data_IF_302641335792
#
_entry.id   IF_302641335792
#
_cell.length_a   1.000
_cell.length_b   1.000
_cell.length_c   1.000
_cell.angle_alpha   90.00
_cell.angle_beta   90.00
_cell.angle_gamma   90.00
#
_symmetry.space_group_name_H-M   'P 1'
#
loop_
_entity.id
_entity.type
_entity.pdbx_description
1 polymer ?
#
# COMPACT_ATOMS: atom_id res chain seq x y z
N UNK A 1 -13.44 -7.91 -5.29
CA UNK A 1 -12.88 -6.97 -4.70
C UNK A 1 -11.55 -7.80 -4.11
N UNK A 2 -10.72 -6.88 -4.18
CA UNK A 2 -8.85 -8.17 -4.30
C UNK A 2 -8.62 -7.84 -3.02
N UNK A 3 -8.05 -9.11 -2.89
CA UNK A 3 -7.50 -8.81 -0.84
C UNK A 3 -5.55 -9.89 -1.44
N UNK A 4 -4.92 -10.02 -0.26
CA UNK A 4 -3.48 -10.38 -0.53
C UNK A 4 -3.80 -12.57 -0.89
N UNK A 5 -4.74 -12.90 -0.28
CA UNK A 5 -5.43 -14.31 -0.79
C UNK A 5 -5.56 -14.53 -2.46
N UNK A 6 -6.17 -13.28 -3.34
CA UNK A 6 -6.17 -13.71 -4.56
C UNK A 6 -4.38 -13.83 -5.28
N UNK A 7 -3.72 -13.31 -4.91
CA UNK A 7 -2.21 -13.53 -5.04
C UNK A 7 -2.36 -14.93 -5.47
N UNK A 8 -2.29 -15.37 -6.78
CA UNK A 8 -2.68 -17.45 -6.76
C UNK A 8 -0.92 -17.58 -7.82
N UNK A 9 -0.56 -16.15 -8.63
CA UNK A 9 0.52 -16.28 -9.71
C UNK A 9 1.82 -15.73 -9.50
N UNK A 10 2.59 -16.28 -10.00
CA UNK A 10 3.76 -15.28 -10.01
C UNK A 10 4.91 -16.15 -11.59
N UNK A 11 5.41 -14.63 -12.26
CA UNK A 11 6.19 -15.17 -13.11
C UNK A 11 7.25 -14.33 -13.32
N UNK A 12 8.03 -14.54 -14.15
CA UNK A 12 8.95 -14.25 -14.38
C UNK A 12 8.92 -13.09 -15.62
N UNK A 13 9.49 -11.89 -15.99
CA UNK A 13 9.40 -11.39 -17.67
C UNK A 13 10.49 -10.72 -17.60
N UNK A 14 10.93 -10.98 -19.30
CA UNK A 14 12.11 -10.07 -19.91
C UNK A 14 11.48 -9.40 -21.17
N UNK A 15 12.17 -8.25 -20.76
CA UNK A 15 12.31 -7.29 -21.71
C UNK A 15 13.81 -6.96 -22.82
N UNK A 16 13.66 -7.32 -24.25
CA UNK A 16 14.89 -6.68 -24.44
C UNK A 16 16.18 -7.30 -23.60
N UNK A 17 16.19 -9.07 -23.80
CA UNK A 17 16.94 -9.82 -23.15
C UNK A 17 16.88 -9.63 -21.65
N UNK A 18 16.62 -8.81 -21.03
CA UNK A 18 16.28 -8.11 -19.36
C UNK A 18 17.33 -6.48 -19.43
N UNK A 19 17.46 -6.35 -20.51
CA UNK A 19 18.21 -4.35 -20.41
C UNK A 19 17.03 -3.81 -20.13
N UNK A 20 15.52 -3.38 -20.49
CA UNK A 20 14.80 -2.82 -20.44
C UNK A 20 13.71 -3.58 -19.27
N UNK A 21 13.13 -2.52 -18.73
CA UNK A 21 12.18 -2.61 -17.74
C UNK A 21 11.08 -3.30 -18.50
N UNK A 22 10.18 -4.01 -17.98
CA UNK A 22 9.01 -4.09 -18.02
C UNK A 22 7.93 -3.96 -18.26
N UNK A 23 7.47 -3.52 -19.72
CA UNK A 23 6.23 -2.94 -19.36
C UNK A 23 6.13 -1.56 -18.73
N UNK A 24 6.63 -0.40 -18.72
CA UNK A 24 7.31 0.81 -17.97
C UNK A 24 6.65 1.81 -19.23
N UNK A 25 7.07 1.24 -20.33
CA UNK A 25 6.38 2.10 -21.61
C UNK A 25 5.11 2.32 -21.73
N UNK A 26 4.05 1.41 -21.46
CA UNK A 26 2.79 1.54 -21.33
C UNK A 26 2.14 2.39 -20.70
N UNK A 27 1.62 3.43 -20.52
CA UNK A 27 0.97 4.66 -19.38
C UNK A 27 -0.57 4.01 -19.11
N UNK A 28 -0.93 3.15 -19.93
CA UNK A 28 -2.37 2.27 -19.04
C UNK A 28 -2.11 1.92 -18.25
N UNK A 29 -3.37 1.71 -17.15
CA UNK A 29 -3.76 0.81 -16.27
C UNK A 29 -4.19 -0.46 -16.94
N UNK A 30 -3.98 -0.80 -18.02
CA UNK A 30 -4.48 -1.63 -19.03
C UNK A 30 -3.26 -2.16 -20.00
N UNK A 31 -2.68 -3.46 -20.30
CA UNK A 31 -1.65 -4.33 -20.81
C UNK A 31 -2.22 -5.77 -21.58
N UNK A 32 -1.44 -5.65 -22.65
CA UNK A 32 -1.24 -7.01 -22.79
C UNK A 32 0.22 -8.23 -22.33
N UNK A 33 -0.79 -8.82 -21.61
CA UNK A 33 1.08 -9.59 -21.20
C UNK A 33 1.32 -10.74 -22.11
N UNK A 34 2.17 -11.34 -23.06
CA UNK A 34 2.42 -11.88 -23.54
C UNK A 34 2.94 -12.88 -23.30
N UNK A 35 3.09 -14.50 -24.08
CA UNK A 35 3.86 -16.19 -23.59
C UNK A 35 4.08 -16.31 -24.99
N UNK A 36 4.97 -17.44 -24.92
CA UNK A 36 5.87 -17.67 -25.68
C UNK A 36 4.90 -18.92 -26.44
N UNK A 37 5.15 -19.45 -27.91
CA UNK A 37 4.86 -20.51 -28.24
C UNK A 37 5.66 -21.61 -28.37
N UNK A 38 7.00 -21.37 -27.97
CA UNK A 38 7.79 -22.67 -27.96
C UNK A 38 7.87 -23.72 -26.79
N UNK A 39 6.34 -23.37 -25.92
CA UNK A 39 6.02 -24.65 -24.94
C UNK A 39 4.60 -25.39 -25.58
N UNK A 40 4.81 -26.57 -26.70
CA UNK A 40 4.11 -26.51 -28.09
C UNK A 40 2.89 -27.63 -26.70
N UNK A 41 3.29 -28.29 -25.53
CA UNK A 41 2.08 -28.98 -24.98
C UNK A 41 1.23 -29.08 -23.96
N UNK A 42 1.23 -27.42 -23.80
CA UNK A 42 -0.04 -26.99 -23.38
C UNK A 42 -0.18 -25.42 -23.86
N UNK A 43 -1.78 -25.69 -24.69
CA UNK A 43 -2.31 -24.78 -25.21
C UNK A 43 -2.95 -23.53 -24.17
N UNK A 44 -2.30 -23.79 -23.02
CA UNK A 44 -3.38 -22.68 -21.65
C UNK A 44 -2.32 -21.29 -21.24
N UNK A 45 -1.39 -21.51 -20.92
CA UNK A 45 -0.71 -20.75 -19.70
C UNK A 45 -1.08 -19.23 -19.92
N UNK A 46 -1.53 -18.97 -21.26
CA UNK A 46 -2.26 -17.06 -20.61
C UNK A 46 -3.54 -17.41 -19.98
N UNK A 47 -3.75 -18.43 -19.83
CA UNK A 47 -5.47 -18.57 -19.62
C UNK A 47 -5.45 -19.35 -18.13
N UNK A 48 -4.19 -19.59 -17.37
CA UNK A 48 -3.85 -20.46 -16.09
C UNK A 48 -4.31 -19.52 -14.69
N UNK A 49 -4.19 -18.10 -14.95
CA UNK A 49 -4.69 -17.10 -14.60
C UNK A 49 -5.99 -17.11 -14.71
N UNK A 50 -7.25 -16.85 -13.59
CA UNK A 50 -8.29 -16.81 -13.48
C UNK A 50 -8.90 -15.20 -13.24
N UNK A 51 -10.19 -14.97 -13.84
CA UNK A 51 -10.68 -13.57 -13.41
C UNK A 51 -10.57 -13.49 -12.21
N UNK A 52 -10.07 -12.68 -11.26
CA UNK A 52 -10.10 -12.74 -9.78
C UNK A 52 -9.16 -13.42 -9.32
N UNK A 53 -8.44 -13.86 -10.26
CA UNK A 53 -6.80 -14.56 -9.83
C UNK A 53 -6.07 -13.07 -9.66
N UNK A 54 -4.49 -12.80 -9.24
CA UNK A 54 -3.69 -11.75 -9.06
C UNK A 54 -2.33 -12.20 -9.51
N UNK A 55 -1.42 -11.61 -10.43
CA UNK A 55 -0.06 -12.59 -11.07
C UNK A 55 0.30 -11.36 -10.84
N UNK A 56 1.91 -11.80 -9.97
CA UNK A 56 2.59 -10.64 -9.91
C UNK A 56 3.90 -11.24 -10.55
N UNK A 57 4.61 -9.78 -11.00
CA UNK A 57 5.56 -10.10 -12.21
C UNK A 57 7.40 -9.73 -11.52
N UNK A 58 7.87 -10.28 -11.85
CA UNK A 58 9.27 -9.87 -11.21
C UNK A 58 9.86 -9.95 -12.44
N UNK A 59 11.02 -9.25 -12.66
CA UNK A 59 12.27 -9.15 -13.51
C UNK A 59 13.59 -8.96 -12.92
N UNK A 60 14.65 -9.76 -13.59
CA UNK A 60 16.33 -9.45 -13.16
C UNK A 60 16.29 -8.70 -14.56
N UNK A 61 17.27 -7.08 -13.98
CA UNK A 61 17.38 -6.45 -14.96
C UNK A 61 19.17 -6.96 -14.77
N UNK A 62 20.11 -6.91 -16.19
CA UNK A 62 21.07 -7.28 -16.72
C UNK A 62 21.97 -6.49 -15.97
N UNK A 63 21.68 -5.21 -16.34
CA UNK A 63 22.27 -3.53 -15.85
C UNK A 63 23.44 -3.77 -14.68
N UNK A 64 22.39 -4.37 -13.52
CA UNK A 64 22.78 -4.32 -11.84
C UNK A 64 22.73 -5.35 -11.59
N UNK A 65 22.52 -6.64 -12.03
CA UNK A 65 22.37 -8.20 -11.65
C UNK A 65 20.65 -8.51 -10.91
N UNK A 66 20.10 -7.88 -10.27
CA UNK A 66 19.19 -7.45 -9.12
C UNK A 66 17.78 -7.62 -9.69
N UNK A 67 17.13 -8.68 -9.04
CA UNK A 67 15.99 -9.04 -9.08
C UNK A 67 14.64 -8.02 -8.67
N UNK A 68 14.07 -7.64 -9.27
CA UNK A 68 12.83 -6.81 -8.83
C UNK A 68 11.72 -6.98 -9.09
N UNK A 69 11.02 -6.79 -8.37
CA UNK A 69 9.51 -6.99 -8.22
C UNK A 69 8.29 -6.06 -8.85
N UNK A 70 7.77 -6.13 -10.51
CA UNK A 70 6.99 -5.00 -10.93
C UNK A 70 6.28 -4.77 -11.18
N UNK A 71 4.99 -5.60 -11.11
CA UNK A 71 4.27 -5.44 -11.13
C UNK A 71 3.02 -6.55 -10.33
N UNK A 72 1.63 -5.81 -9.85
CA UNK A 72 0.47 -6.45 -9.81
C UNK A 72 -0.50 -6.39 -11.09
N UNK A 73 -0.86 -7.72 -11.36
CA UNK A 73 -2.01 -7.53 -12.53
C UNK A 73 -3.07 -8.77 -12.45
N UNK A 74 -4.73 -8.38 -12.42
CA UNK A 74 -5.55 -9.61 -12.78
C UNK A 74 -6.04 -9.40 -14.20
N UNK A 75 -6.32 -10.50 -14.79
CA UNK A 75 -7.29 -10.59 -15.75
C UNK A 75 -8.35 -9.69 -16.14
N UNK A 76 -8.63 -9.03 -17.08
CA UNK A 76 -9.94 -8.65 -17.37
C UNK A 76 -10.91 -9.34 -18.15
N UNK A 77 -10.34 -10.38 -18.77
CA UNK A 77 -11.28 -11.08 -19.42
C UNK A 77 -10.93 -12.32 -19.87
N UNK A 78 -12.18 -13.87 -20.05
CA UNK A 78 -11.59 -14.93 -20.12
C UNK A 78 -10.81 -15.48 -22.07
N UNK A 79 -10.27 -14.27 -22.20
CA UNK A 79 -9.54 -14.17 -23.57
C UNK A 79 -8.54 -14.42 -24.02
N UNK A 80 -8.22 -15.66 -24.74
CA UNK A 80 -6.84 -15.27 -25.07
C UNK A 80 -6.48 -14.90 -26.86
N UNK A 81 -5.77 -13.76 -26.83
CA UNK A 81 -5.08 -13.28 -27.86
C UNK A 81 -4.42 -13.80 -28.58
N UNK A 82 -4.33 -14.48 -29.89
CA UNK A 82 -3.39 -14.42 -30.71
C UNK A 82 -2.43 -13.32 -31.69
N UNK A 83 -1.44 -12.88 -30.97
CA UNK A 83 -0.31 -12.07 -31.04
C UNK A 83 1.00 -12.23 -32.57
N UNK A 84 0.46 -13.27 -32.76
CA UNK A 84 1.17 -13.93 -34.03
C UNK A 84 2.02 -12.82 -35.18
N UNK A 85 0.91 -11.77 -35.46
CA UNK A 85 1.00 -10.95 -36.54
C UNK A 85 1.84 -9.82 -35.43
N UNK A 86 1.51 -9.57 -34.54
CA UNK A 86 2.24 -8.09 -33.29
C UNK A 86 3.49 -8.58 -32.96
N UNK A 87 3.30 -9.71 -32.20
CA UNK A 87 4.29 -10.37 -31.55
C UNK A 87 4.93 -11.70 -32.11
N UNK A 88 5.85 -11.85 -33.02
CA UNK A 88 5.87 -13.71 -33.50
C UNK A 88 6.36 -14.28 -32.42
N UNK A 89 7.76 -14.02 -31.67
CA UNK A 89 7.97 -14.76 -30.37
C UNK A 89 7.28 -14.93 -29.54
N UNK A 90 6.15 -13.89 -28.91
CA UNK A 90 4.93 -14.24 -27.86
C UNK A 90 3.95 -14.05 -28.22
N UNK A 91 3.24 -15.37 -29.17
CA UNK A 91 2.18 -15.65 -29.59
C UNK A 91 1.12 -15.26 -28.88
N UNK A 92 0.77 -15.95 -27.68
CA UNK A 92 0.11 -15.75 -27.04
C UNK A 92 -0.05 -14.66 -26.18
N UNK A 93 -1.61 -14.10 -26.17
CA UNK A 93 -1.59 -12.45 -25.49
C UNK A 93 -2.64 -12.71 -24.50
N UNK A 94 -2.63 -11.78 -23.41
CA UNK A 94 -4.05 -11.63 -22.40
C UNK A 94 -3.90 -10.23 -21.95
N UNK A 95 -5.29 -10.30 -21.87
CA UNK A 95 -5.51 -8.46 -21.30
C UNK A 95 -5.45 -8.60 -20.09
N UNK A 96 -4.80 -7.56 -19.17
CA UNK A 96 -4.57 -7.53 -17.60
C UNK A 96 -4.68 -6.50 -17.46
N UNK A 97 -5.36 -5.89 -16.28
CA UNK A 97 -5.23 -4.63 -15.48
C UNK A 97 -4.60 -4.80 -14.76
N UNK A 98 -3.48 -3.54 -14.87
CA UNK A 98 -2.54 -2.73 -13.60
C UNK A 98 -3.18 -2.82 -12.37
N UNK A 99 -2.90 -3.29 -10.86
CA UNK A 99 -3.11 -3.02 -9.76
C UNK A 99 -1.72 -2.15 -9.26
N UNK A 100 -0.79 -2.62 -9.37
CA UNK A 100 0.72 -1.99 -9.33
C UNK A 100 1.40 -1.92 -9.81
N UNK A 101 2.71 -0.85 -9.80
CA UNK A 101 3.60 -0.82 -10.72
C UNK A 101 4.56 -0.12 -10.17
N UNK A 102 5.82 -0.61 -10.69
CA UNK A 102 7.27 0.03 -9.25
C UNK A 102 8.36 -0.97 -10.55
N UNK A 103 9.79 0.12 -9.52
CA UNK A 103 10.85 0.28 -10.18
C UNK A 103 12.02 -0.25 -8.76
N UNK A 104 11.52 0.12 -8.04
CA UNK A 104 12.05 0.70 -6.59
C UNK A 104 12.23 -0.60 -5.97
N UNK A 105 11.14 -1.84 -6.16
CA UNK A 105 10.64 -2.80 -5.46
C UNK A 105 11.48 -3.85 -5.64
N UNK A 106 12.97 -4.00 -4.76
CA UNK A 106 13.55 -5.37 -4.92
C UNK A 106 12.87 -6.62 -4.78
N UNK A 107 13.91 -7.39 -3.80
CA UNK A 107 13.20 -8.99 -3.19
C UNK A 107 12.87 -8.76 -1.83
N UNK A 108 11.21 -8.44 -1.86
CA UNK A 108 10.72 -8.20 -0.55
C UNK A 108 11.39 -9.39 0.89
N UNK A 109 11.59 -10.07 0.67
CA UNK A 109 11.97 -11.08 1.64
C UNK A 109 13.65 -11.92 1.07
N UNK A 110 13.76 -13.09 1.94
CA UNK A 110 14.85 -13.99 1.16
C UNK A 110 13.94 -15.42 0.08
N UNK A 111 12.91 -14.95 -0.45
CA UNK A 111 12.55 -15.95 -1.68
C UNK A 111 12.95 -16.76 -2.69
N UNK A 112 13.16 -17.78 -2.70
CA UNK A 112 13.85 -18.64 -3.55
C UNK A 112 13.14 -18.73 -5.00
N UNK A 113 13.65 -17.47 -5.69
CA UNK A 113 13.43 -17.50 -7.29
C UNK A 113 13.93 -18.73 -8.43
N UNK A 114 14.70 -19.51 -8.17
CA UNK A 114 14.94 -20.29 -8.94
C UNK A 114 14.29 -21.51 -9.59
N UNK A 115 13.14 -21.68 -8.95
CA UNK A 115 12.16 -22.62 -9.36
C UNK A 115 10.99 -21.86 -10.09
N UNK A 116 10.97 -20.68 -10.00
CA UNK A 116 10.02 -19.95 -10.83
C UNK A 116 10.78 -18.84 -11.90
N UNK A 117 12.12 -19.19 -12.00
CA UNK A 117 12.83 -18.39 -13.12
C UNK A 117 12.62 -18.74 -14.53
N UNK A 118 12.09 -19.15 -15.14
CA UNK A 118 11.57 -19.64 -16.49
C UNK A 118 10.37 -18.38 -16.71
N UNK A 119 10.04 -18.19 -17.99
CA UNK A 119 9.26 -17.40 -18.43
C UNK A 119 7.45 -17.74 -18.32
N UNK A 120 7.43 -18.99 -17.26
CA UNK A 120 6.11 -19.74 -16.78
C UNK A 120 5.36 -18.53 -16.12
N UNK A 121 3.89 -18.90 -15.82
CA UNK A 121 2.75 -18.81 -14.75
C UNK A 121 3.33 -20.32 -13.46
N UNK A 122 3.92 -19.91 -12.42
CA UNK A 122 4.13 -20.64 -11.62
C UNK A 122 2.95 -19.87 -10.13
N UNK A 123 2.69 -21.69 -9.46
CA UNK A 123 1.44 -20.89 -8.34
C UNK A 123 2.93 -19.93 -7.70
N UNK A 124 2.06 -19.28 -6.22
CA UNK A 124 3.23 -18.41 -5.64
C UNK A 124 3.45 -18.88 -4.62
N UNK A 125 3.42 -20.26 -4.54
CA UNK A 125 4.11 -20.77 -3.31
C UNK A 125 5.42 -21.40 -3.69
N UNK A 126 5.45 -21.83 -4.95
CA UNK A 126 6.86 -21.79 -5.27
C UNK A 126 8.09 -20.85 -5.01
N UNK A 127 7.67 -19.27 -5.04
CA UNK A 127 8.65 -18.93 -4.59
C UNK A 127 9.64 -18.67 -3.28
N UNK A 128 9.01 -19.91 -2.59
CA UNK A 128 9.70 -19.78 -0.90
C UNK A 128 8.49 -21.54 -0.21
N UNK A 129 10.14 -22.30 -0.70
CA UNK A 129 8.74 -23.64 -0.46
C UNK A 129 9.35 -23.62 1.44
N UNK A 130 9.68 -22.85 2.37
CA UNK A 130 9.80 -23.10 3.02
C UNK A 130 8.98 -22.01 4.25
N UNK A 131 8.02 -21.42 3.32
CA UNK A 131 7.14 -20.33 3.96
C UNK A 131 5.71 -20.85 3.35
N UNK A 132 4.55 -20.75 4.16
CA UNK A 132 3.14 -20.70 3.88
C UNK A 132 2.83 -19.76 2.67
N UNK A 133 2.36 -20.46 1.69
CA UNK A 133 1.43 -19.63 0.58
C UNK A 133 0.62 -18.64 1.21
N UNK A 134 0.09 -18.61 2.20
CA UNK A 134 -0.89 -17.37 2.92
C UNK A 134 0.55 -16.46 3.23
N UNK A 135 1.74 -16.95 4.17
CA UNK A 135 2.47 -16.09 4.34
C UNK A 135 3.32 -15.17 3.25
N UNK A 136 3.56 -15.93 1.95
CA UNK A 136 3.89 -15.51 1.00
C UNK A 136 3.18 -14.30 0.13
N UNK A 137 1.83 -14.41 0.11
CA UNK A 137 1.09 -13.94 -0.09
C UNK A 137 0.85 -11.98 0.77
N UNK A 138 0.92 -12.20 1.73
CA UNK A 138 1.36 -11.22 2.48
C UNK A 138 2.00 -10.31 2.29
N UNK A 139 3.23 -10.99 2.57
CA UNK A 139 4.67 -10.89 2.11
C UNK A 139 4.43 -9.04 0.80
N UNK A 140 4.02 -10.05 -0.33
CA UNK A 140 4.00 -9.46 -1.54
C UNK A 140 2.85 -8.40 -1.46
N UNK A 141 1.52 -8.67 -1.14
CA UNK A 141 0.65 -7.93 -0.78
C UNK A 141 1.46 -6.42 -0.15
N UNK A 142 1.70 -6.76 0.76
CA UNK A 142 1.98 -5.50 1.86
C UNK A 142 3.09 -4.63 1.07
N UNK A 143 4.03 -5.49 0.71
CA UNK A 143 5.05 -4.66 0.00
C UNK A 143 4.38 -3.64 -1.50
N UNK A 144 3.93 -4.04 -1.94
CA UNK A 144 3.10 -3.29 -3.22
C UNK A 144 2.08 -2.28 -3.13
N UNK A 145 1.35 -2.30 -2.04
CA UNK A 145 0.12 -1.82 -1.45
C UNK A 145 1.11 0.21 -1.73
N UNK A 146 2.45 0.44 -1.39
CA UNK A 146 2.49 1.39 -1.31
C UNK A 146 2.58 2.21 -3.28
N UNK A 147 2.87 0.99 -3.90
CA UNK A 147 2.47 1.33 -5.38
C UNK A 147 1.05 0.95 -6.18
N UNK A 148 0.29 0.75 -5.72
CA UNK A 148 -1.17 0.81 -6.17
C UNK A 148 -1.65 1.61 -6.59
N UNK A 149 -2.09 1.64 -7.92
CA UNK A 149 -3.11 2.49 -9.12
C UNK A 149 -4.16 3.33 -7.83
N UNK A 150 -4.48 4.38 -8.43
CA UNK A 150 -5.84 4.99 -7.65
C UNK A 150 -7.03 3.97 -7.84
N UNK A 151 -7.71 3.39 -8.35
CA UNK A 151 -8.57 2.45 -8.64
C UNK A 151 -8.52 1.52 -7.17
N UNK A 152 -7.15 0.87 -7.53
CA UNK A 152 -6.81 -0.09 -6.89
C UNK A 152 -7.02 0.43 -5.57
N UNK A 153 -6.24 1.44 -5.35
CA UNK A 153 -6.27 1.59 -3.77
C UNK A 153 -6.89 2.40 -2.88
N UNK A 154 -8.17 3.00 -3.70
CA UNK A 154 -9.65 3.50 -3.16
C UNK A 154 -10.38 2.52 -2.87
N UNK A 155 -11.04 1.30 -3.72
CA UNK A 155 -10.97 -0.13 -3.53
C UNK A 155 -10.43 -0.39 -1.99
N UNK A 156 -8.97 -0.97 -2.04
CA UNK A 156 -8.27 -1.25 -0.84
C UNK A 156 -8.39 -0.83 0.53
N UNK A 157 -8.35 0.82 0.35
CA UNK A 157 -9.13 1.73 1.50
C UNK A 157 -10.71 1.54 2.11
N UNK A 158 -11.76 1.12 0.86
CA UNK A 158 -13.16 0.94 0.94
C UNK A 158 -13.58 -0.10 2.31
N UNK A 159 -12.38 -1.36 1.66
CA UNK A 159 -12.64 -2.69 2.31
C UNK A 159 -12.29 -2.22 3.54
N UNK A 160 -11.06 -1.65 3.76
CA UNK A 160 -10.05 -1.13 5.56
C UNK A 160 -11.32 -0.64 5.90
N UNK A 161 -12.01 0.23 5.67
CA UNK A 161 -12.92 1.30 6.22
C UNK A 161 -14.43 0.44 6.92
N UNK A 162 -14.85 -0.39 5.63
CA UNK A 162 -15.74 -1.28 6.35
C UNK A 162 -16.04 -2.10 6.98
N UNK A 163 -14.37 -2.84 7.35
CA UNK A 163 -14.35 -3.72 8.19
C UNK A 163 -13.77 -3.17 9.77
N UNK A 164 -13.69 -1.87 9.45
CA UNK A 164 -13.70 -1.00 10.80
C UNK A 164 -14.64 -0.64 11.56
N UNK A 165 -15.96 -0.51 10.61
CA UNK A 165 -17.11 -0.29 10.87
C UNK A 165 -17.98 -1.51 11.12
N UNK A 166 -18.21 -2.73 10.90
CA UNK A 166 -18.58 -4.08 11.13
C UNK A 166 -17.90 -4.26 12.40
N UNK A 167 -16.53 -3.88 13.03
CA UNK A 167 -16.29 -4.44 14.53
C UNK A 167 -16.79 -3.50 15.39
N UNK A 168 -17.86 -2.27 15.17
CA UNK A 168 -17.97 -1.51 16.59
C UNK A 168 -19.78 -1.86 16.66
N UNK A 169 -19.90 -3.30 16.72
CA UNK A 169 -21.08 -3.64 17.20
C UNK A 169 -20.92 -5.30 17.38
N UNK A 170 -20.76 -5.99 18.31
CA UNK A 170 -20.99 -6.34 19.73
C UNK A 170 -20.85 -6.29 20.93
N UNK A 171 -21.34 -6.20 21.51
CA UNK A 171 -21.41 -6.26 23.27
C UNK A 171 -21.57 -7.76 23.72
N UNK A 172 -20.42 -8.72 24.22
CA UNK A 172 -20.38 -9.55 25.01
C UNK A 172 -19.09 -10.18 24.76
N UNK A 173 -18.36 -9.59 25.54
CA UNK A 173 -17.21 -10.78 25.82
C UNK A 173 -16.01 -11.13 24.52
N UNK A 174 -14.81 -10.20 24.27
CA UNK A 174 -13.88 -10.44 23.24
C UNK A 174 -12.55 -10.75 24.26
N UNK A 175 -11.98 -12.27 23.71
CA UNK A 175 -10.41 -12.65 23.94
C UNK A 175 -9.50 -11.35 23.65
N UNK A 176 -8.91 -10.54 24.53
CA UNK A 176 -8.08 -9.89 24.94
C UNK A 176 -6.55 -10.84 24.27
N UNK A 177 -6.00 -10.20 23.74
CA UNK A 177 -4.62 -10.51 23.18
C UNK A 177 -4.43 -10.90 21.29
N UNK A 178 -5.49 -10.69 20.75
CA UNK A 178 -5.27 -10.62 19.27
C UNK A 178 -4.02 -9.42 18.59
N UNK A 179 -2.54 -9.83 18.17
CA UNK A 179 -2.07 -8.99 17.67
C UNK A 179 -2.66 -8.75 16.39
N UNK A 180 -3.20 -7.56 16.30
CA UNK A 180 -3.75 -6.52 15.01
C UNK A 180 -2.86 -5.51 14.62
N UNK A 181 -2.57 -6.31 13.23
CA UNK A 181 -1.32 -4.93 12.43
C UNK A 181 -2.00 -4.15 11.99
N UNK A 182 -2.02 -2.82 12.18
CA UNK A 182 -1.99 -1.51 12.00
C UNK A 182 -1.54 -1.23 10.64
N UNK A 183 -1.92 -0.81 9.71
CA UNK A 183 -0.99 -0.44 8.59
C UNK A 183 -1.17 1.07 8.24
N UNK A 184 -0.18 2.01 8.70
CA UNK A 184 -0.15 3.49 9.03
C UNK A 184 -0.24 3.64 6.97
N UNK A 185 -1.34 4.35 7.07
CA UNK A 185 -0.96 5.17 5.44
C UNK A 185 -0.22 7.06 5.89
N UNK A 186 1.23 6.40 4.84
CA UNK A 186 2.33 7.28 4.82
C UNK A 186 1.75 8.40 3.87
N UNK A 187 0.77 9.39 3.88
CA UNK A 187 1.00 10.28 2.90
C UNK A 187 2.80 11.12 3.40
N UNK A 188 2.91 11.58 2.71
CA UNK A 188 4.27 12.18 2.79
C UNK A 188 4.21 13.46 3.65
N UNK A 189 4.68 13.28 4.85
CA UNK A 189 4.79 14.35 5.58
C UNK A 189 6.40 14.97 5.40
N UNK A 190 6.47 16.51 5.22
CA UNK A 190 7.30 17.00 5.47
C UNK A 190 8.07 17.14 7.10
N UNK A 191 8.63 15.95 7.51
CA UNK A 191 8.72 16.11 9.13
C UNK A 191 9.87 17.02 9.51
N UNK A 192 10.26 17.41 8.30
CA UNK A 192 11.07 19.31 8.80
C UNK A 192 10.04 20.31 9.73
N UNK A 193 8.83 20.36 8.94
CA UNK A 193 7.78 21.42 9.12
C UNK A 193 7.46 20.89 10.76
N UNK A 194 7.32 19.89 10.89
CA UNK A 194 6.89 19.25 12.64
C UNK A 194 8.14 19.63 13.31
N UNK A 195 9.33 19.60 12.67
CA UNK A 195 10.27 19.36 13.47
C UNK A 195 10.38 20.90 13.96
N UNK A 196 10.79 21.69 13.08
CA UNK A 196 10.37 23.66 12.99
C UNK A 196 9.12 24.15 13.93
N UNK A 197 8.12 23.25 13.84
CA UNK A 197 7.26 23.87 14.58
C UNK A 197 6.82 23.26 15.69
N UNK A 198 7.64 22.48 16.31
CA UNK A 198 8.14 22.11 17.90
C UNK A 198 9.24 22.82 18.46
N UNK A 199 10.60 23.17 17.59
CA UNK A 199 11.41 24.03 17.64
C UNK A 199 10.77 25.90 17.44
N UNK A 200 9.94 25.93 17.12
CA UNK A 200 9.57 27.44 17.17
C UNK A 200 8.76 28.02 18.84
N UNK A 201 8.67 27.33 19.10
CA UNK A 201 7.70 27.14 20.77
C UNK A 201 8.97 26.79 21.85
N UNK A 202 9.72 27.38 22.61
CA UNK A 202 10.65 27.04 24.46
C UNK A 202 9.64 26.44 25.12
N UNK A 203 8.67 26.59 25.25
CA UNK A 203 7.91 25.52 26.02
C UNK A 203 6.33 25.32 25.51
N UNK A 204 5.90 24.17 24.96
CA UNK A 204 4.91 24.29 24.00
C UNK A 204 3.92 23.33 24.84
N UNK A 205 2.65 24.25 25.53
CA UNK A 205 1.46 23.78 25.66
C UNK A 205 0.62 23.17 24.75
N UNK A 206 -0.28 22.57 25.43
CA UNK A 206 -1.54 21.97 24.54
C UNK A 206 -2.23 23.47 24.13
N UNK A 207 -2.84 24.10 22.79
CA UNK A 207 -3.50 24.68 22.07
C UNK A 207 -4.95 24.70 22.78
N UNK A 208 -5.26 23.52 22.73
CA UNK A 208 -7.14 23.05 23.45
C UNK A 208 -7.26 23.55 24.80
N UNK A 209 -6.19 22.44 25.47
CA UNK A 209 -6.79 22.63 27.13
C UNK A 209 -4.95 23.06 28.26
N UNK A 210 -3.85 23.41 27.45
CA UNK A 210 -3.12 23.89 27.94
C UNK A 210 -2.23 23.05 28.60
N UNK A 211 -2.18 21.92 28.54
CA UNK A 211 -1.37 20.42 29.20
C UNK A 211 -0.46 21.01 28.67
N UNK A 212 0.76 21.29 29.53
CA UNK A 212 2.05 21.01 29.59
C UNK A 212 2.83 19.45 29.71
N UNK A 213 3.53 18.75 28.86
CA UNK A 213 4.04 17.51 29.15
C UNK A 213 5.53 18.18 30.32
N UNK A 214 5.95 18.63 29.83
CA UNK A 214 7.44 19.07 30.00
C UNK A 214 6.90 19.51 31.48
N UNK A 215 6.40 20.06 32.17
CA UNK A 215 5.86 20.64 33.48
C UNK A 215 5.25 19.14 34.37
N UNK A 216 4.69 18.52 33.35
CA UNK A 216 3.58 17.04 34.74
C UNK A 216 4.41 16.27 34.17
N UNK A 217 5.69 16.00 33.34
CA UNK A 217 6.61 14.71 33.18
C UNK A 217 7.43 15.25 33.26
N UNK A 218 8.59 15.82 34.29
CA UNK A 218 9.71 15.95 34.12
C UNK A 218 10.49 15.22 33.69
N UNK A 219 11.35 15.26 33.13
CA UNK A 219 12.27 14.21 32.07
C UNK A 219 12.22 13.43 30.95
N UNK A 220 10.60 13.36 30.84
CA UNK A 220 10.07 12.44 30.03
C UNK A 220 9.15 12.90 28.80
N UNK A 221 8.72 14.43 29.55
CA UNK A 221 7.66 14.76 28.85
C UNK A 221 8.31 15.57 27.56
N UNK A 222 9.37 16.02 27.69
CA UNK A 222 10.11 17.31 26.55
C UNK A 222 9.67 16.61 26.04
N UNK A 223 9.47 17.37 24.21
CA UNK A 223 9.19 17.29 23.11
C UNK A 223 8.38 16.23 22.46
N UNK A 224 7.37 15.80 23.78
CA UNK A 224 6.41 14.37 23.51
C UNK A 224 5.32 15.36 22.65
N UNK A 225 4.98 16.66 22.84
CA UNK A 225 3.71 17.37 22.13
C UNK A 225 3.59 16.96 21.17
N UNK A 226 2.33 16.68 20.46
CA UNK A 226 1.87 16.44 19.13
C UNK A 226 2.05 17.40 18.15
N UNK A 227 2.32 17.57 16.91
CA UNK A 227 1.47 18.16 15.68
C UNK A 227 0.47 18.07 15.26
N UNK A 228 -0.82 18.86 14.97
CA UNK A 228 -2.04 18.92 14.11
C UNK A 228 -2.38 19.82 13.01
N UNK A 229 -2.35 19.15 12.09
CA UNK A 229 -3.07 19.87 10.61
C UNK A 229 -4.36 20.31 11.18
N UNK A 230 -4.40 21.99 11.11
CA UNK A 230 -5.70 22.34 11.62
C UNK A 230 -6.63 22.12 10.03
N UNK A 231 -6.43 22.24 8.89
CA UNK A 231 -7.00 21.78 7.90
C UNK A 231 -6.70 20.50 7.57
N UNK A 232 -7.54 19.40 7.44
CA UNK A 232 -7.52 17.64 7.58
C UNK A 232 -6.40 18.05 6.00
N UNK A 233 -5.69 16.83 6.22
CA UNK A 233 -4.94 16.18 4.80
C UNK A 233 -5.50 15.67 4.20
N UNK A 234 -6.72 15.42 4.15
CA UNK A 234 -7.57 14.56 2.77
C UNK A 234 -8.05 15.12 2.16
N UNK A 235 -7.68 16.69 2.06
CA UNK A 235 -8.72 17.82 1.29
C UNK A 235 -7.96 18.18 -0.01
N UNK A 236 -6.51 17.46 -0.33
CA UNK A 236 -6.38 17.66 -1.64
C UNK A 236 -4.31 17.91 -1.08
N UNK A 237 -3.67 17.96 -2.22
CA UNK A 237 -2.05 18.34 -2.36
C UNK A 237 -2.26 20.37 -1.90
N UNK A 238 -1.52 20.35 -0.98
CA UNK A 238 -1.20 21.83 -0.72
C UNK A 238 0.28 22.29 -0.23
N UNK A 239 0.55 23.45 0.17
CA UNK A 239 1.62 24.13 0.49
C UNK A 239 1.52 24.44 1.97
N UNK A 240 2.31 23.56 2.71
CA UNK A 240 1.87 23.81 4.72
C UNK A 240 2.58 24.15 5.23
N UNK A 241 2.23 25.86 5.64
CA UNK A 241 3.04 26.58 6.67
C UNK A 241 3.06 26.25 8.30
N UNK A 242 3.66 27.31 8.88
CA UNK A 242 3.80 26.61 10.55
C UNK A 242 2.77 27.10 11.17
N UNK A 243 2.23 28.18 10.13
CA UNK A 243 0.63 28.60 10.90
C UNK A 243 -0.65 27.26 10.93
N UNK A 244 -0.13 26.36 9.78
CA UNK A 244 -1.56 25.72 9.53
C UNK A 244 -1.03 24.44 10.64
N UNK A 245 -0.28 24.21 11.59
CA UNK A 245 0.15 23.41 11.84
C UNK A 245 -0.29 23.64 13.78
N UNK A 246 -1.21 23.19 14.62
CA UNK A 246 -1.55 23.37 16.28
C UNK A 246 -0.22 22.10 16.78
N UNK A 247 0.00 22.70 17.87
CA UNK A 247 0.34 21.62 18.88
C UNK A 247 -0.92 21.51 19.92
N UNK A 248 -0.87 20.01 19.59
CA UNK A 248 -1.59 19.47 20.94
C UNK A 248 -1.30 18.54 21.46
N UNK A 249 -1.94 18.04 22.85
CA UNK A 249 -1.62 16.50 23.50
C UNK A 249 -2.22 15.53 22.78
N UNK A 250 -1.63 14.20 23.35
CA UNK A 250 -2.21 13.20 23.14
C UNK A 250 -3.94 12.77 23.11
N UNK A 251 -4.58 13.43 24.12
CA UNK A 251 -5.74 13.54 24.17
C UNK A 251 -6.36 14.18 23.26
N UNK A 252 -5.88 15.13 23.39
CA UNK A 252 -7.29 16.41 21.69
C UNK A 252 -6.77 16.12 20.96
N UNK A 253 -5.30 15.39 20.79
CA UNK A 253 -4.88 14.98 18.95
C UNK A 253 -6.45 14.31 18.73
N UNK A 254 -6.43 12.87 19.75
CA UNK A 254 -7.13 12.14 19.37
C UNK A 254 -8.69 12.44 19.06
N UNK A 255 -8.91 13.77 20.29
CA UNK A 255 -11.02 14.34 20.18
C UNK A 255 -10.60 14.96 18.45
N UNK A 256 -9.26 15.49 17.96
CA UNK A 256 -9.39 16.30 17.10
C UNK A 256 -10.02 15.50 15.56
N UNK A 257 -9.36 14.18 15.84
CA UNK A 257 -9.97 13.20 14.56
C UNK A 257 -11.13 12.37 14.86
N UNK A 258 -11.46 12.76 15.99
CA UNK A 258 -13.12 12.47 16.16
C UNK A 258 -14.26 13.42 15.06
N UNK A 259 -14.82 12.96 14.24
CA UNK A 259 -15.95 13.74 13.71
C UNK A 259 -17.14 13.82 14.75
N UNK A 260 -18.03 15.30 14.62
CA UNK A 260 -19.25 15.73 15.05
C UNK A 260 -20.15 15.04 14.81
N UNK A 261 -21.86 15.36 15.03
CA UNK A 261 -22.80 14.75 14.38
C UNK A 261 -23.27 15.32 12.82
N UNK A 262 -22.56 16.39 12.47
CA UNK A 262 -23.10 16.44 11.02
C UNK A 262 -21.35 15.87 10.02
N UNK A 263 -20.64 15.35 10.46
CA UNK A 263 -19.94 14.58 9.84
C UNK A 263 -18.25 14.68 9.51
N UNK A 264 -18.35 16.38 10.35
CA UNK A 264 -17.00 17.31 9.93
C UNK A 264 -15.82 16.90 11.29
N UNK A 265 -14.69 16.86 10.91
CA UNK A 265 -13.59 16.84 12.13
C UNK A 265 -14.10 18.66 12.73
N UNK A 266 -13.49 18.27 14.31
CA UNK A 266 -13.37 19.22 15.19
C UNK A 266 -12.06 20.03 15.19
N UNK A 267 -12.50 21.68 14.97
CA UNK A 267 -11.17 22.46 15.16
C UNK A 267 -10.29 22.52 16.41
N UNK A 268 -9.57 23.30 16.72
CA UNK A 268 -8.71 23.45 18.03
C UNK A 268 -9.82 24.20 18.33
N UNK A 269 -10.17 25.05 17.92
CA UNK A 269 -11.07 26.36 18.36
C UNK A 269 -12.46 25.91 19.32
N UNK A 270 -13.30 24.84 18.56
CA UNK A 270 -14.24 23.85 18.71
C UNK A 270 -13.80 23.30 19.81
N UNK A 271 -13.26 22.23 19.90
CA UNK A 271 -12.49 21.43 20.74
C UNK A 271 -12.10 21.98 21.99
N UNK A 272 -11.37 23.51 21.87
CA UNK A 272 -11.56 24.36 23.32
C UNK A 272 -12.52 25.08 23.75
N UNK A 273 -13.67 24.98 23.40
CA UNK A 273 -14.89 25.24 24.27
C UNK A 273 -15.48 24.25 24.80
N UNK A 274 -15.30 22.61 23.75
CA UNK A 274 -15.87 21.47 25.01
C UNK A 274 -14.95 21.09 25.79
N UNK A 275 -13.89 21.19 25.77
CA UNK A 275 -13.02 21.41 27.29
C UNK A 275 -13.43 22.10 28.41
N UNK A 276 -14.06 21.26 29.37
CA UNK A 276 -14.00 21.57 30.22
C UNK A 276 -13.25 21.39 31.50
N UNK A 277 -12.20 22.71 31.70
CA UNK A 277 -10.94 22.76 32.61
C UNK A 277 -11.80 22.23 33.80
N UNK A 278 -11.28 21.49 34.44
CA UNK A 278 -11.00 22.00 36.07
C UNK A 278 -10.18 22.09 37.05
#
# INVERSE_FOLDING_TARGET
MFTYKDIQWVRNVKRDGGDTWAYFDIDNDEMILHWSSSYVNQPTHAMKPKIGDIVVLFQKINSDGKVYFTHLLTPIDNIELDCIKTNPKYRWGRKMKVLAKTKKLGKPSNFNLKAVNQGHTYSVDLLDNSLKKNTIQKILWNAFIPFFNEDAYQKYISQLTNYIEDDEIDSSGSSEGKINYILHKLRERNNKLVREKKASVINPTCECCNFDFSNTYPNLGNGFIECHHKIPINQGERITKLEDLALVCANCHRMLHRKNKENEYYTVEQLKQIIINE
#
